data_IF_957823189246
#
_entry.id   IF_957823189246
#
_cell.length_a   1.000
_cell.length_b   1.000
_cell.length_c   1.000
_cell.angle_alpha   90.00
_cell.angle_beta   90.00
_cell.angle_gamma   90.00
#
_symmetry.space_group_name_H-M   'P 1'
#
loop_
_entity.id
_entity.type
_entity.pdbx_description
1 polymer ?
#
# COMPACT_ATOMS: atom_id res chain seq x y z
N UNK A 1 28.36 -38.78 31.70
CA UNK A 1 28.31 -38.28 30.15
C UNK A 1 27.56 -37.31 30.35
N UNK A 2 27.99 -35.81 30.04
CA UNK A 2 26.57 -35.05 30.03
C UNK A 2 26.01 -34.86 28.51
N UNK A 3 24.55 -35.12 27.94
CA UNK A 3 23.96 -34.12 27.10
C UNK A 3 23.56 -33.45 26.88
N UNK A 4 24.34 -32.61 26.42
CA UNK A 4 24.40 -31.21 25.73
C UNK A 4 23.35 -31.08 24.83
N UNK A 5 21.90 -30.91 25.69
CA UNK A 5 20.59 -30.37 24.19
C UNK A 5 21.47 -29.02 23.40
N UNK A 6 21.55 -29.69 22.41
CA UNK A 6 21.58 -28.34 21.41
C UNK A 6 20.28 -27.40 21.46
N UNK A 7 20.42 -26.43 21.50
CA UNK A 7 19.51 -25.28 21.47
C UNK A 7 19.91 -24.88 20.04
N UNK A 8 18.90 -25.61 19.32
CA UNK A 8 18.72 -24.94 17.84
C UNK A 8 17.96 -23.68 17.82
N UNK A 9 18.93 -22.83 17.70
CA UNK A 9 18.71 -21.61 17.67
C UNK A 9 18.08 -21.12 16.22
N UNK A 10 16.57 -21.75 16.31
CA UNK A 10 15.69 -21.40 14.65
C UNK A 10 15.59 -20.08 14.48
N UNK A 11 16.56 -19.40 14.07
CA UNK A 11 16.62 -18.30 13.49
C UNK A 11 15.86 -18.43 11.73
N UNK A 12 14.10 -18.28 12.63
CA UNK A 12 12.83 -18.44 11.51
C UNK A 12 13.24 -17.43 10.59
N UNK A 13 13.70 -17.59 9.30
CA UNK A 13 13.50 -16.28 8.42
C UNK A 13 12.00 -15.98 8.27
N UNK A 14 12.65 -14.54 8.01
CA UNK A 14 11.70 -13.22 7.91
C UNK A 14 10.49 -14.19 6.93
N UNK A 15 9.25 -13.55 7.40
CA UNK A 15 7.73 -14.44 6.63
C UNK A 15 7.40 -13.19 5.74
N UNK A 16 7.36 -13.16 4.29
CA UNK A 16 6.77 -12.20 3.92
C UNK A 16 5.16 -12.80 2.92
N UNK A 17 4.54 -11.05 3.49
CA UNK A 17 2.84 -11.68 3.26
C UNK A 17 2.58 -10.10 2.31
N UNK A 18 2.23 -10.70 0.96
CA UNK A 18 2.12 -9.34 0.20
C UNK A 18 0.49 -9.87 -0.77
N UNK A 19 0.23 -8.72 -1.09
CA UNK A 19 -0.70 -8.75 -1.31
C UNK A 19 -0.78 -7.60 -2.77
N UNK A 20 -1.35 -7.96 -4.43
CA UNK A 20 -1.56 -6.73 -5.25
C UNK A 20 -2.56 -6.52 -5.61
N UNK A 21 -3.62 -5.70 -5.70
CA UNK A 21 -4.71 -5.30 -6.20
C UNK A 21 -5.17 -4.38 -7.22
N UNK A 22 -5.43 -4.64 -8.48
CA UNK A 22 -5.82 -3.44 -9.14
C UNK A 22 -7.49 -3.58 -9.42
N UNK A 23 -7.72 -2.18 -8.72
CA UNK A 23 -9.12 -1.71 -9.50
C UNK A 23 -9.16 -0.79 -10.61
N UNK A 24 -10.55 -0.78 -10.88
CA UNK A 24 -10.84 0.06 -11.81
C UNK A 24 -12.14 0.65 -11.50
N UNK A 25 -12.16 2.48 -11.71
CA UNK A 25 -13.01 2.72 -11.48
C UNK A 25 -14.11 3.38 -12.18
N UNK A 26 -15.29 3.37 -12.24
CA UNK A 26 -16.19 3.73 -13.11
C UNK A 26 -17.44 5.19 -12.98
N UNK A 27 -17.76 5.81 -13.71
CA UNK A 27 -18.89 7.29 -13.50
C UNK A 27 -19.75 6.02 -12.45
N UNK A 28 -20.08 6.73 -11.39
CA UNK A 28 -21.19 6.68 -9.64
C UNK A 28 -19.95 5.45 -8.89
N UNK A 29 -20.86 3.98 -8.73
CA UNK A 29 -20.30 2.89 -7.26
C UNK A 29 -19.91 2.24 -8.24
N UNK A 30 -19.44 2.10 -9.76
CA UNK A 30 -19.03 0.68 -10.13
C UNK A 30 -17.64 0.71 -10.35
N UNK A 31 -17.44 -0.50 -9.92
CA UNK A 31 -15.54 -0.90 -9.83
C UNK A 31 -15.37 -2.36 -10.21
N UNK A 32 -14.43 -2.65 -10.68
CA UNK A 32 -13.73 -3.86 -11.03
C UNK A 32 -12.96 -4.35 -10.44
N UNK A 33 -12.37 -5.20 -9.52
CA UNK A 33 -11.55 -5.51 -8.95
C UNK A 33 -10.83 -6.70 -9.10
N UNK A 34 -9.44 -6.65 -9.57
CA UNK A 34 -8.43 -7.58 -9.79
C UNK A 34 -7.50 -8.15 -9.17
N UNK A 35 -7.44 -9.05 -8.38
CA UNK A 35 -6.23 -9.43 -7.25
C UNK A 35 -5.35 -10.51 -7.51
N UNK A 36 -4.89 -10.06 -7.66
CA UNK A 36 -2.78 -11.07 -7.46
C UNK A 36 -2.47 -11.03 -6.13
N UNK A 37 -2.83 -12.65 -5.35
CA UNK A 37 -2.42 -12.83 -4.34
C UNK A 37 -1.13 -14.07 -4.38
N UNK A 38 0.13 -13.52 -4.48
CA UNK A 38 1.07 -14.27 -3.92
C UNK A 38 1.36 -14.94 -2.62
N UNK A 39 0.08 -15.49 -1.83
CA UNK A 39 0.16 -16.26 -0.79
C UNK A 39 0.90 -17.59 -0.79
N UNK A 40 2.44 -17.26 -0.11
CA UNK A 40 2.31 -18.70 0.50
C UNK A 40 1.92 -19.16 1.93
N UNK A 41 0.57 -19.84 1.87
CA UNK A 41 0.06 -20.23 3.53
C UNK A 41 -0.31 -19.66 4.40
N UNK A 42 0.84 -18.00 4.47
CA UNK A 42 0.53 -17.51 5.67
C UNK A 42 -0.51 -15.91 5.63
N UNK A 43 -1.28 -15.52 5.39
CA UNK A 43 -1.78 -14.00 5.15
C UNK A 43 -1.89 -13.48 6.41
N UNK A 44 -0.75 -12.14 6.75
CA UNK A 44 -0.73 -11.73 7.68
C UNK A 44 -2.17 -10.80 7.79
N UNK A 45 -3.09 -10.68 8.77
CA UNK A 45 -4.59 -10.10 8.72
C UNK A 45 -4.28 -8.82 8.57
N UNK A 46 -2.98 -8.09 8.83
CA UNK A 46 -3.14 -6.26 8.76
C UNK A 46 -3.06 -6.31 7.24
N UNK A 47 -2.97 -7.31 6.33
CA UNK A 47 -3.06 -6.80 4.82
C UNK A 47 -4.38 -6.59 4.53
N UNK A 48 -5.26 -7.45 4.98
CA UNK A 48 -6.90 -7.04 4.55
C UNK A 48 -7.32 -5.59 5.45
N UNK A 49 -7.00 -5.79 6.62
CA UNK A 49 -7.24 -4.28 6.95
C UNK A 49 -6.98 -3.14 6.33
N UNK A 50 -5.54 -3.26 6.23
CA UNK A 50 -4.75 -2.21 5.50
C UNK A 50 -5.72 -2.07 4.01
N UNK A 51 -5.70 -2.80 3.11
CA UNK A 51 -6.36 -3.13 1.78
C UNK A 51 -7.70 -2.32 1.96
N UNK A 52 -8.53 -3.17 2.59
CA UNK A 52 -9.94 -2.75 3.09
C UNK A 52 -10.34 -0.97 3.30
N UNK A 53 -9.07 -0.56 4.26
CA UNK A 53 -9.22 0.66 4.74
C UNK A 53 -8.95 2.16 3.46
N UNK A 54 -8.05 0.99 2.50
CA UNK A 54 -7.56 2.60 1.94
C UNK A 54 -8.28 1.94 0.44
N UNK A 55 -9.37 1.04 0.23
CA UNK A 55 -10.32 0.99 -1.08
C UNK A 55 -11.34 1.77 -0.38
N UNK A 56 -12.18 1.67 0.73
CA UNK A 56 -13.06 2.51 1.69
C UNK A 56 -12.33 3.92 1.04
N UNK A 57 -11.01 4.62 1.67
CA UNK A 57 -11.38 5.92 1.66
C UNK A 57 -11.43 6.19 -0.03
N UNK A 58 -10.60 5.18 -0.52
CA UNK A 58 -10.65 5.89 -2.34
C UNK A 58 -11.54 5.32 -2.62
N UNK A 59 -12.93 5.19 -2.86
CA UNK A 59 -14.26 5.06 -3.11
C UNK A 59 -14.84 6.41 -2.20
N UNK A 60 -14.54 6.82 -1.03
CA UNK A 60 -15.44 7.61 -0.35
C UNK A 60 -14.90 9.04 -0.85
N UNK A 61 -13.45 9.14 -1.59
CA UNK A 61 -13.13 10.50 -2.16
C UNK A 61 -13.19 9.94 -3.71
N UNK A 62 -13.93 9.77 -4.20
CA UNK A 62 -14.29 9.37 -5.58
C UNK A 62 -16.13 9.86 -5.36
N UNK A 63 -16.65 8.83 -4.48
CA UNK A 63 -18.05 9.63 -4.39
C UNK A 63 -18.09 10.96 -4.45
N UNK A 64 -17.37 11.85 -3.57
CA UNK A 64 -17.61 12.99 -3.09
C UNK A 64 -17.21 14.08 -4.56
N UNK A 65 -17.26 13.58 -5.69
CA UNK A 65 -17.20 14.33 -7.18
C UNK A 65 -17.77 13.82 -8.15
N UNK A 66 -18.80 14.73 -8.14
CA UNK A 66 -20.10 14.88 -9.27
C UNK A 66 -19.37 14.24 -10.54
N UNK A 67 -19.81 13.73 -11.16
CA UNK A 67 -19.87 13.34 -13.19
C UNK A 67 -19.35 14.24 -13.84
N UNK A 68 -19.42 15.47 -13.17
CA UNK A 68 -19.00 16.86 -14.39
C UNK A 68 -17.25 17.48 -14.14
N UNK A 69 -17.01 16.89 -12.69
CA UNK A 69 -15.35 17.25 -12.27
C UNK A 69 -14.39 16.36 -12.68
N UNK A 70 -13.38 16.96 -13.13
CA UNK A 70 -11.98 15.82 -13.48
C UNK A 70 -11.28 15.45 -11.94
N UNK A 71 -10.80 13.85 -12.53
CA UNK A 71 -10.62 13.05 -11.16
C UNK A 71 -9.60 13.52 -10.11
N UNK A 72 -9.66 13.28 -8.63
CA UNK A 72 -8.81 14.08 -7.77
C UNK A 72 -8.04 13.84 -7.97
N UNK A 73 -7.38 12.19 -8.00
CA UNK A 73 -6.26 11.54 -7.30
C UNK A 73 -5.13 11.83 -8.65
N UNK A 74 -5.70 11.98 -9.89
CA UNK A 74 -4.57 12.85 -10.82
C UNK A 74 -4.01 13.85 -10.99
N UNK A 75 -5.57 15.06 -10.17
CA UNK A 75 -5.12 16.42 -10.11
C UNK A 75 -4.26 16.92 -8.76
N UNK A 76 -4.40 15.79 -6.97
CA UNK A 76 -3.34 16.23 -6.27
C UNK A 76 -2.59 15.57 -6.17
N UNK A 77 -1.67 16.42 -5.65
CA UNK A 77 0.06 16.34 -5.61
C UNK A 77 0.04 14.99 -4.57
N UNK A 78 1.30 14.30 -5.26
CA UNK A 78 1.45 12.78 -5.24
C UNK A 78 1.60 13.19 -3.59
N UNK A 79 2.49 14.19 -2.64
CA UNK A 79 2.48 13.95 -1.36
C UNK A 79 1.06 14.20 -0.25
N UNK A 80 0.12 15.02 -1.20
CA UNK A 80 -0.99 14.93 -0.50
C UNK A 80 -1.69 13.56 -0.02
N UNK A 81 -1.60 13.16 -1.25
CA UNK A 81 -2.10 11.61 -0.96
C UNK A 81 -1.48 10.66 -0.62
N UNK A 82 -0.13 10.89 -0.34
CA UNK A 82 0.73 10.08 0.55
C UNK A 82 0.68 10.47 1.99
N UNK A 83 0.24 11.56 2.60
CA UNK A 83 0.14 12.07 3.73
C UNK A 83 -1.29 11.75 4.66
N UNK A 84 -2.59 11.44 3.46
CA UNK A 84 -3.62 11.22 4.07
C UNK A 84 -3.44 9.46 4.04
N UNK A 85 -2.82 8.63 3.27
CA UNK A 85 -2.72 7.13 3.17
C UNK A 85 -2.00 7.42 4.54
N UNK A 86 -0.98 7.25 4.86
CA UNK A 86 -0.04 7.55 6.17
C UNK A 86 -1.20 7.58 7.62
N UNK A 87 -1.65 8.81 7.20
CA UNK A 87 -2.99 9.15 8.40
C UNK A 87 -4.14 8.28 8.19
N UNK A 88 -4.49 7.23 7.39
CA UNK A 88 -5.19 6.03 7.53
C UNK A 88 -4.73 4.89 7.96
N UNK A 89 -3.78 4.99 7.59
CA UNK A 89 -2.61 3.60 8.56
C UNK A 89 -2.52 3.80 9.56
N UNK A 90 -2.66 5.39 10.15
CA UNK A 90 -2.35 5.44 12.07
C UNK A 90 -3.17 5.22 12.56
N UNK A 91 -4.63 5.73 12.15
CA UNK A 91 -5.97 5.31 12.82
C UNK A 91 -6.85 3.79 12.35
N UNK A 92 -6.14 2.80 11.52
CA UNK A 92 -5.73 1.61 11.42
C UNK A 92 -5.56 0.96 12.28
N UNK A 93 -6.41 -0.06 13.23
CA UNK A 93 -6.17 -1.08 14.69
C UNK A 93 -5.18 -2.08 13.86
N UNK A 94 -4.09 -1.84 13.55
CA UNK A 94 -3.42 -3.00 13.12
C UNK A 94 -2.56 -3.45 14.17
N UNK A 95 -2.33 -5.18 14.32
CA UNK A 95 -1.86 -5.50 15.01
C UNK A 95 0.05 -5.94 14.91
N UNK A 96 0.66 -4.89 15.35
CA UNK A 96 2.33 -5.15 14.90
C UNK A 96 3.06 -5.71 15.72
N UNK A 97 2.37 -6.32 16.60
CA UNK A 97 3.53 -7.64 17.50
C UNK A 97 4.37 -8.70 16.64
N UNK A 98 5.20 -8.68 16.49
CA UNK A 98 6.06 -9.04 15.09
C UNK A 98 6.26 -8.71 13.96
N UNK A 99 5.89 -7.70 13.61
CA UNK A 99 6.01 -7.05 12.26
C UNK A 99 7.34 -6.37 12.05
N UNK A 100 8.23 -6.15 11.41
CA UNK A 100 9.11 -5.70 11.51
C UNK A 100 9.08 -4.18 10.13
N UNK A 101 8.41 -4.59 9.00
CA UNK A 101 8.20 -3.62 8.29
C UNK A 101 6.94 -3.50 7.46
N UNK A 102 5.86 -2.49 7.32
CA UNK A 102 4.71 -2.39 6.21
C UNK A 102 4.86 -1.85 4.91
N UNK A 103 5.13 -2.32 3.72
CA UNK A 103 5.52 -1.37 2.83
C UNK A 103 3.96 -1.25 1.69
N UNK A 104 3.14 -0.32 1.47
CA UNK A 104 2.34 -0.08 0.90
C UNK A 104 2.79 1.17 -0.47
N UNK A 105 2.51 0.08 -1.59
CA UNK A 105 2.53 1.26 -3.01
C UNK A 105 1.59 1.34 -3.36
N UNK A 106 1.14 2.49 -4.00
CA UNK A 106 -0.33 2.59 -4.69
C UNK A 106 0.16 3.50 -5.97
N UNK A 107 -0.35 2.65 -7.20
CA UNK A 107 -0.36 3.87 -8.38
C UNK A 107 -1.88 3.85 -9.01
N UNK A 108 -1.93 4.96 -9.36
CA UNK A 108 -3.07 5.58 -10.05
C UNK A 108 -3.17 6.14 -11.21
N UNK A 109 -4.05 6.65 -12.00
CA UNK A 109 -4.36 7.19 -13.05
C UNK A 109 -5.13 7.23 -13.99
N UNK A 110 -5.36 7.47 -15.01
CA UNK A 110 -6.21 7.04 -15.87
C UNK A 110 -5.74 5.81 -16.86
N UNK A 111 -7.26 5.23 -17.07
CA UNK A 111 -7.18 4.17 -17.67
C UNK A 111 -6.36 3.67 -18.98
N UNK A 112 -6.30 4.94 -20.06
CA UNK A 112 -5.36 4.62 -20.96
C UNK A 112 -3.73 4.99 -21.05
N UNK A 113 -3.52 5.40 -19.31
CA UNK A 113 -2.26 5.05 -19.03
C UNK A 113 -1.76 3.50 -18.49
N UNK A 114 -2.75 2.47 -18.54
CA UNK A 114 -2.80 1.24 -17.69
C UNK A 114 -1.16 0.39 -18.21
N UNK A 115 -1.01 0.64 -19.51
CA UNK A 115 0.40 0.26 -20.58
C UNK A 115 1.34 0.55 -20.01
N UNK A 116 1.84 1.52 -19.13
CA UNK A 116 2.68 1.90 -18.02
C UNK A 116 3.16 0.93 -17.02
N UNK A 117 2.21 1.00 -16.47
CA UNK A 117 2.31 -0.29 -15.58
C UNK A 117 1.76 -1.98 -15.18
N UNK A 118 1.38 -2.42 -16.11
CA UNK A 118 0.99 -3.59 -16.64
C UNK A 118 0.65 -4.15 -18.22
N UNK A 119 1.89 -4.38 -18.45
CA UNK A 119 1.56 -5.03 -20.26
C UNK A 119 0.75 -6.74 -20.71
N UNK A 120 0.09 -7.08 -19.22
CA UNK A 120 -0.50 -7.97 -19.54
C UNK A 120 -2.16 -7.99 -19.40
N UNK A 121 -2.62 -6.86 -19.25
CA UNK A 121 -3.84 -5.72 -19.53
C UNK A 121 -4.05 -5.92 -20.91
N UNK A 122 -4.46 -6.63 -21.97
CA UNK A 122 -5.65 -6.72 -23.12
C UNK A 122 -6.65 -6.45 -22.47
N UNK A 123 -7.22 -5.33 -22.35
CA UNK A 123 -8.47 -4.87 -22.31
C UNK A 123 -8.94 -4.00 -23.71
N UNK A 124 -9.82 -4.96 -24.64
CA UNK A 124 -10.12 -4.78 -25.82
C UNK A 124 -11.19 -4.24 -26.29
N UNK A 125 -11.97 -3.37 -25.53
CA UNK A 125 -12.89 -2.77 -25.35
C UNK A 125 -12.75 -0.96 -25.31
N UNK A 126 -13.02 -0.73 -26.19
CA UNK A 126 -13.43 0.99 -26.03
C UNK A 126 -14.53 1.22 -24.78
N UNK A 127 -15.43 0.60 -24.99
CA UNK A 127 -16.71 0.84 -23.69
C UNK A 127 -16.25 0.46 -22.67
N UNK A 128 -14.91 -0.56 -22.43
CA UNK A 128 -14.75 -0.79 -20.74
C UNK A 128 -13.73 0.63 -20.51
N UNK A 129 -13.28 1.43 -21.38
CA UNK A 129 -12.35 2.30 -21.04
C UNK A 129 -12.87 3.89 -20.77
N UNK A 130 -14.06 3.49 -21.59
CA UNK A 130 -15.44 4.32 -21.23
C UNK A 130 -16.20 4.60 -19.57
N UNK A 131 -16.65 3.16 -19.49
CA UNK A 131 -17.53 3.15 -18.16
C UNK A 131 -16.42 3.19 -16.91
N UNK A 132 -14.82 2.67 -17.02
CA UNK A 132 -14.01 2.77 -16.42
C UNK A 132 -13.00 3.75 -16.01
N UNK A 133 -13.00 5.09 -16.46
CA UNK A 133 -11.94 6.07 -17.11
C UNK A 133 -11.01 5.80 -15.77
N UNK A 134 -10.66 5.15 -14.59
CA UNK A 134 -9.48 5.21 -13.65
C UNK A 134 -9.61 3.68 -13.47
N UNK A 135 -7.75 3.72 -12.97
CA UNK A 135 -7.51 2.57 -12.21
C UNK A 135 -6.52 3.09 -10.85
N UNK A 136 -6.27 2.04 -10.16
CA UNK A 136 -5.79 2.54 -8.84
C UNK A 136 -5.27 0.81 -8.37
N UNK A 137 -3.98 0.99 -8.55
CA UNK A 137 -2.86 -0.24 -8.23
C UNK A 137 -2.47 -0.33 -6.56
N UNK A 138 -2.73 -0.88 -5.61
CA UNK A 138 -2.63 -0.91 -4.46
C UNK A 138 -1.66 -2.36 -4.58
N UNK A 139 -0.62 -2.14 -3.79
CA UNK A 139 0.80 -3.80 -3.00
C UNK A 139 0.51 -2.90 -1.53
N UNK A 140 0.39 -4.39 -0.87
CA UNK A 140 0.81 -4.05 0.46
C UNK A 140 1.61 -5.65 0.85
N UNK A 141 2.83 -5.19 1.10
CA UNK A 141 3.89 -6.28 1.90
C UNK A 141 4.26 -6.07 3.38
N UNK A 142 4.04 -6.89 3.95
CA UNK A 142 4.36 -7.25 5.58
C UNK A 142 5.78 -8.52 5.25
N UNK A 143 6.61 -7.58 6.29
CA UNK A 143 7.57 -8.11 6.77
C UNK A 143 7.37 -8.51 7.92
N UNK A 144 7.62 -9.72 8.42
CA UNK A 144 7.09 -10.61 9.70
C UNK A 144 8.18 -10.73 10.11
N UNK A 145 9.13 -10.76 11.53
CA UNK A 145 10.40 -11.49 12.01
C UNK A 145 9.80 -12.43 13.29
N UNK A 146 10.89 -12.74 14.02
CA UNK A 146 9.94 -14.05 14.91
C UNK A 146 9.91 -12.91 16.16
N UNK A 147 8.96 -12.80 17.07
CA UNK A 147 8.48 -12.11 18.17
C UNK A 147 9.47 -11.80 19.40
N UNK A 148 10.22 -12.73 19.18
CA UNK A 148 11.42 -12.65 20.38
C UNK A 148 12.95 -11.50 20.00
N UNK A 149 12.91 -11.63 18.62
CA UNK A 149 13.80 -10.55 18.21
C UNK A 149 13.56 -9.49 18.22
N UNK A 150 12.22 -9.04 17.77
CA UNK A 150 11.43 -7.87 17.87
C UNK A 150 11.08 -7.17 18.74
N UNK A 151 10.91 -7.59 20.28
CA UNK A 151 10.68 -7.39 21.19
C UNK A 151 10.38 -5.48 21.58
N UNK A 152 11.15 -5.09 21.39
CA UNK A 152 11.89 -3.64 21.31
C UNK A 152 11.82 -2.62 20.16
N UNK A 153 11.44 -3.21 18.64
CA UNK A 153 11.90 -2.48 17.32
C UNK A 153 10.43 -1.70 17.25
N UNK A 154 10.48 -0.77 16.53
CA UNK A 154 9.25 0.13 15.96
C UNK A 154 9.23 -0.57 14.52
N UNK A 155 7.88 -1.34 14.24
CA UNK A 155 7.50 -0.89 12.72
C UNK A 155 7.61 -0.08 11.78
N UNK A 156 8.47 -0.05 10.84
CA UNK A 156 8.72 0.30 9.92
C UNK A 156 7.22 0.70 8.83
N UNK A 157 6.65 1.77 8.52
CA UNK A 157 5.96 1.61 7.84
C UNK A 157 6.07 2.69 6.62
N UNK A 158 6.43 1.73 4.95
CA UNK A 158 6.55 2.99 4.20
C UNK A 158 5.11 3.00 3.23
N UNK A 159 5.13 4.22 2.65
CA UNK A 159 4.07 4.41 1.90
C UNK A 159 4.64 5.26 0.44
N UNK A 160 4.20 4.57 -0.44
CA UNK A 160 4.46 5.59 -2.06
C UNK A 160 3.67 5.42 -2.68
N UNK A 161 3.26 6.70 -3.41
CA UNK A 161 2.37 6.99 -4.09
C UNK A 161 3.12 7.48 -5.48
N UNK A 162 2.55 7.01 -6.67
CA UNK A 162 2.83 6.81 -8.05
C UNK A 162 1.37 7.68 -8.84
N UNK A 163 1.40 8.44 -9.10
CA UNK A 163 0.22 9.21 -9.81
C UNK A 163 1.02 9.62 -11.35
N UNK A 164 0.32 8.44 -11.98
CA UNK A 164 0.64 8.82 -13.61
C UNK A 164 -0.23 9.88 -14.76
N UNK A 165 0.55 10.37 -15.33
CA UNK A 165 0.45 11.76 -15.92
C UNK A 165 0.52 11.21 -17.36
N UNK A 166 0.35 11.80 -18.47
CA UNK A 166 0.21 11.79 -20.17
C UNK A 166 1.53 12.45 -20.38
N UNK A 167 1.93 13.32 -20.01
CA UNK A 167 3.20 14.13 -20.28
C UNK A 167 4.19 13.87 -19.55
N UNK A 168 4.45 12.07 -19.54
CA UNK A 168 5.53 12.42 -18.52
C UNK A 168 6.04 12.55 -17.47
N UNK A 169 5.23 13.74 -16.93
CA UNK A 169 5.45 13.93 -15.18
C UNK A 169 4.62 13.37 -14.26
N UNK A 170 5.24 11.82 -14.36
CA UNK A 170 4.31 11.27 -12.75
C UNK A 170 5.08 11.54 -12.03
N UNK A 171 3.80 11.79 -10.91
CA UNK A 171 4.29 12.53 -9.60
C UNK A 171 4.23 11.90 -8.58
N UNK A 172 5.71 11.34 -8.19
CA UNK A 172 6.17 10.42 -7.54
C UNK A 172 6.64 10.64 -6.01
N UNK A 173 5.66 10.62 -4.71
CA UNK A 173 6.44 10.92 -3.35
C UNK A 173 6.41 9.33 -2.96
N UNK A 174 7.48 9.33 -1.63
CA UNK A 174 7.99 8.31 -0.56
C UNK A 174 7.75 9.10 0.54
N UNK A 175 6.90 8.29 1.67
CA UNK A 175 6.48 8.76 3.28
C UNK A 175 7.27 7.37 3.84
N UNK A 176 7.90 7.56 4.90
CA UNK A 176 8.50 6.48 5.80
C UNK A 176 8.37 7.46 7.19
N UNK A 177 7.49 6.12 8.06
CA UNK A 177 7.73 6.36 9.22
C UNK A 177 7.41 4.83 10.52
N UNK A 178 7.90 5.53 11.73
CA UNK A 178 8.27 4.34 12.70
C UNK A 178 7.25 4.35 13.35
N UNK A 179 5.94 3.38 13.87
CA UNK A 179 5.36 2.86 14.36
C UNK A 179 5.87 1.92 15.95
N UNK A 180 5.64 2.54 16.76
CA UNK A 180 5.63 1.38 18.53
C UNK A 180 4.36 0.47 18.51
N UNK A 181 5.09 -0.40 18.87
CA UNK A 181 4.41 -1.13 19.38
C UNK A 181 3.68 -1.34 21.08
N UNK A 182 4.40 -0.88 21.47
CA UNK A 182 3.79 -0.03 23.06
C UNK A 182 2.61 0.97 22.90
N UNK A 183 1.43 0.76 22.91
CA UNK A 183 0.40 1.86 23.65
C UNK A 183 -0.62 0.74 23.68
N UNK A 184 -0.75 0.50 24.77
CA UNK A 184 -2.11 0.01 25.77
C UNK A 184 -2.85 1.16 25.66
N UNK A 185 -3.68 1.71 24.68
CA UNK A 185 -4.28 2.79 24.19
C UNK A 185 -3.68 3.58 22.93
N UNK A 186 -5.03 4.17 22.29
CA UNK A 186 -5.15 4.82 21.24
C UNK A 186 -4.32 6.14 21.11
N UNK A 187 -2.94 5.53 20.47
CA UNK A 187 -1.89 6.83 20.33
C UNK A 187 -0.29 6.04 20.56
N UNK A 188 0.24 5.27 19.32
CA UNK A 188 1.10 4.82 19.20
C UNK A 188 1.68 5.47 18.74
N UNK A 189 2.94 6.17 19.21
CA UNK A 189 4.25 6.91 18.88
C UNK A 189 4.69 7.18 17.54
N UNK A 190 4.49 7.92 16.40
CA UNK A 190 4.95 8.15 15.18
C UNK A 190 5.88 8.65 15.04
N UNK A 191 7.19 8.79 14.28
CA UNK A 191 7.89 9.32 13.84
C UNK A 191 8.02 9.49 12.18
N UNK A 192 8.07 10.87 11.81
CA UNK A 192 8.57 10.79 11.01
C UNK A 192 10.07 10.42 10.58
N UNK A 193 10.18 9.54 10.00
CA UNK A 193 11.67 9.21 9.69
C UNK A 193 12.39 9.47 7.92
N UNK A 194 11.65 10.50 7.00
CA UNK A 194 11.74 10.33 5.59
C UNK A 194 10.74 10.87 4.46
N UNK A 195 11.10 11.67 3.81
CA UNK A 195 10.07 12.36 2.72
C UNK A 195 11.20 12.35 1.59
N UNK A 196 10.71 12.49 0.37
CA UNK A 196 11.35 12.84 -0.80
C UNK A 196 10.54 12.90 -2.17
N UNK A 197 10.95 13.91 -3.00
CA UNK A 197 10.35 13.53 -4.32
C UNK A 197 11.72 13.20 -5.33
N UNK A 198 11.04 11.83 -5.90
CA UNK A 198 12.21 10.91 -6.67
C UNK A 198 13.55 10.68 -6.29
N UNK A 199 13.80 9.25 -5.60
CA UNK A 199 15.11 8.72 -6.08
C UNK A 199 15.80 9.38 -7.29
N UNK A 200 16.83 10.53 -7.23
CA UNK A 200 17.83 10.64 -8.67
C UNK A 200 19.05 9.30 -8.21
N UNK A 201 18.22 8.16 -9.28
CA UNK A 201 19.31 7.45 -9.53
C UNK A 201 20.50 8.13 -10.15
N UNK A 202 21.36 8.38 -9.88
CA UNK A 202 22.42 8.75 -10.63
C UNK A 202 22.95 7.72 -11.13
N UNK A 203 23.90 8.06 -12.35
CA UNK A 203 23.76 6.75 -13.50
C UNK A 203 25.36 5.99 -12.83
#
# INVERSE_FOLDING_TARGET
MLVGTRNNDLAQSPTLSSIKVLVFFGNGSNAVKFTDSDSNGQSNPNVNVILENLLEWFKQKLQRYSSEAPVPICQEPSKIIAQEIMSKIRGAHLDLDGVSRIQINICAGHVFLIHKINDRIQYNGQEFFQQLPLFLEISVEIQSMHPLVLRHTPCQVMVTVEVLQDNNTNSTEWLIEEMSTNSLGAGGLWRNVGTANHPTLQP
#
